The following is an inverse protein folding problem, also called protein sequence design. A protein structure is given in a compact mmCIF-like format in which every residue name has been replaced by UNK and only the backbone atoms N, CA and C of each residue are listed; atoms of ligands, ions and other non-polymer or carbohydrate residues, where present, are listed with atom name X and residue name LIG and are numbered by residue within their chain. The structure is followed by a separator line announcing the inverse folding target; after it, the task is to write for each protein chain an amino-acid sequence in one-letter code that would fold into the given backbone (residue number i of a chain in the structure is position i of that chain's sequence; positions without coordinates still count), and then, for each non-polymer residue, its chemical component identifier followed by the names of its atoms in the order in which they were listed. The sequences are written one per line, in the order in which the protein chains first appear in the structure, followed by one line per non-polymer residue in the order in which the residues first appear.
data_IF_431559999855
#
_entry.id   IF_431559999855
#
_cell.length_a   1.000
_cell.length_b   1.000
_cell.length_c   1.000
_cell.angle_alpha   90.00
_cell.angle_beta   90.00
_cell.angle_gamma   90.00
#
_symmetry.space_group_name_H-M   'P 1'
#
loop_
_entity.id
_entity.type
_entity.pdbx_description
1 polymer ?
#
# COMPACT_ATOMS: atom_id res chain seq x y z
N UNK A 1 -0.39 -5.63 -26.44
CA UNK A 1 0.43 -5.62 -25.15
C UNK A 1 0.16 -6.45 -24.38
N UNK A 2 1.00 -7.52 -23.93
CA UNK A 2 0.60 -8.76 -23.03
C UNK A 2 1.47 -8.96 -22.34
N UNK A 3 1.50 -8.68 -20.64
CA UNK A 3 3.28 -8.91 -20.13
C UNK A 3 3.20 -10.47 -19.79
N UNK A 4 4.29 -10.75 -19.48
CA UNK A 4 4.28 -12.63 -19.37
C UNK A 4 3.51 -12.57 -18.00
N UNK A 5 3.16 -13.70 -18.48
CA UNK A 5 2.61 -14.79 -16.76
C UNK A 5 3.38 -14.22 -15.38
N UNK A 6 2.45 -13.89 -14.82
CA UNK A 6 2.73 -13.66 -13.14
C UNK A 6 3.47 -12.34 -12.95
N UNK A 7 3.78 -11.48 -14.08
CA UNK A 7 4.46 -10.26 -13.82
C UNK A 7 3.23 -9.50 -13.09
N UNK A 8 2.35 -9.40 -13.31
CA UNK A 8 1.00 -8.45 -12.70
C UNK A 8 1.14 -8.92 -11.27
N UNK A 9 0.80 -10.49 -10.96
CA UNK A 9 0.86 -11.01 -9.26
C UNK A 9 1.98 -11.00 -8.87
N UNK A 10 3.46 -10.89 -9.73
CA UNK A 10 4.95 -10.05 -8.92
C UNK A 10 4.59 -9.13 -8.43
N UNK A 11 3.69 -7.89 -9.14
CA UNK A 11 4.00 -6.58 -8.88
C UNK A 11 3.20 -6.46 -7.91
N UNK A 12 1.81 -7.14 -8.09
CA UNK A 12 0.74 -6.54 -7.10
C UNK A 12 1.40 -6.76 -5.66
N UNK A 13 1.64 -8.19 -5.56
CA UNK A 13 2.78 -8.70 -4.41
C UNK A 13 3.88 -7.09 -4.04
N UNK A 14 4.59 -7.03 -4.88
CA UNK A 14 5.48 -5.75 -4.40
C UNK A 14 4.81 -4.61 -3.81
N UNK A 15 3.53 -4.03 -4.33
CA UNK A 15 2.98 -3.19 -4.07
C UNK A 15 2.40 -3.23 -3.05
N UNK A 16 1.49 -4.64 -2.55
CA UNK A 16 0.67 -4.73 -1.60
C UNK A 16 1.88 -4.86 0.03
N UNK A 17 2.86 -5.39 0.05
CA UNK A 17 4.20 -5.63 0.77
C UNK A 17 4.86 -4.20 1.11
N UNK A 18 4.75 -3.13 0.20
CA UNK A 18 5.42 -1.84 0.55
C UNK A 18 3.97 -1.22 0.89
N UNK A 19 2.80 -0.97 0.53
CA UNK A 19 1.55 -0.28 1.13
C UNK A 19 1.30 -0.77 3.27
N UNK A 20 1.48 -2.23 2.74
CA UNK A 20 2.01 -2.83 4.40
C UNK A 20 2.62 -2.32 5.38
N UNK A 21 3.57 -2.30 5.02
CA UNK A 21 4.98 -2.12 5.58
C UNK A 21 4.78 -0.48 6.09
N UNK A 22 4.93 0.42 4.98
CA UNK A 22 4.87 1.63 4.72
C UNK A 22 3.63 2.40 6.38
N UNK A 23 2.51 1.54 5.84
CA UNK A 23 1.38 2.02 7.12
C UNK A 23 1.93 1.14 8.54
N UNK A 24 2.61 0.26 8.57
CA UNK A 24 2.99 0.18 9.79
C UNK A 24 4.40 1.24 10.55
N UNK A 25 4.76 1.37 9.87
CA UNK A 25 5.86 2.91 9.92
C UNK A 25 5.39 3.65 10.58
N UNK A 26 4.24 4.48 10.12
CA UNK A 26 3.73 5.71 10.06
C UNK A 26 2.45 5.32 11.33
N UNK A 27 2.31 4.16 11.37
CA UNK A 27 1.32 4.25 13.18
C UNK A 27 0.04 3.72 12.27
N UNK A 28 -0.07 3.32 11.35
CA UNK A 28 -1.40 3.27 10.60
C UNK A 28 -1.25 1.53 10.71
N UNK A 29 -2.49 0.98 10.45
CA UNK A 29 -3.08 -0.51 10.00
C UNK A 29 -3.95 -1.08 8.93
N UNK A 30 -3.95 -2.13 8.59
CA UNK A 30 -5.15 -2.32 7.59
C UNK A 30 -6.18 -2.70 8.22
N UNK A 31 -7.31 -1.80 7.36
CA UNK A 31 -8.97 -2.38 8.66
C UNK A 31 -9.06 -3.54 7.24
N UNK A 32 -8.91 -3.19 6.02
CA UNK A 32 -9.46 -4.32 5.02
C UNK A 32 -9.38 -4.13 3.43
N UNK A 33 -9.77 -4.62 2.78
CA UNK A 33 -9.42 -4.44 0.89
C UNK A 33 -10.83 -4.34 0.72
N UNK A 34 -10.91 -3.39 -0.43
CA UNK A 34 -12.25 -3.57 -1.75
C UNK A 34 -11.47 -3.88 -2.71
N UNK A 35 -11.68 -5.22 -3.52
CA UNK A 35 -10.93 -5.00 -4.67
C UNK A 35 -9.54 -5.17 -4.67
N UNK A 36 -8.68 -4.20 -5.64
CA UNK A 36 -7.46 -4.24 -5.41
C UNK A 36 -6.97 -2.41 -4.61
N UNK A 37 -8.25 -2.14 -3.55
CA UNK A 37 -7.52 -1.16 -2.83
C UNK A 37 -7.40 -1.47 -1.50
N UNK A 38 -6.97 -0.49 -0.72
CA UNK A 38 -6.49 -0.84 0.61
C UNK A 38 -7.44 0.63 1.42
N UNK A 39 -7.95 -0.35 2.58
CA UNK A 39 -8.64 0.34 3.34
C UNK A 39 -7.90 0.25 4.86
N UNK A 40 -7.01 1.66 5.14
CA UNK A 40 -5.92 2.00 6.05
C UNK A 40 -6.81 3.04 6.88
N UNK A 41 -6.45 2.85 8.16
CA UNK A 41 -7.21 3.64 9.21
C UNK A 41 -5.32 4.36 10.39
N UNK A 42 -5.23 5.76 10.20
CA UNK A 42 -4.00 6.18 11.12
C UNK A 42 -4.57 7.16 12.32
N UNK A 43 -3.62 7.31 13.50
CA UNK A 43 -3.94 7.82 14.23
C UNK A 43 -3.86 9.67 14.71
N UNK A 44 -3.90 10.20 12.93
CA UNK A 44 -3.77 11.38 12.68
C UNK A 44 -3.58 11.35 11.70
N UNK A 45 -4.26 12.60 11.02
CA UNK A 45 -4.37 12.69 9.78
C UNK A 45 -2.47 13.14 9.15
N UNK A 46 -1.69 13.74 9.61
CA UNK A 46 -0.18 14.37 9.44
C UNK A 46 0.37 12.54 9.00
N UNK A 47 -0.03 11.45 9.67
CA UNK A 47 0.47 9.93 9.60
C UNK A 47 0.22 9.57 8.00
N UNK A 48 -1.28 9.72 8.02
CA UNK A 48 -2.08 9.84 6.32
C UNK A 48 -1.41 9.71 5.45
N UNK A 49 -0.59 11.68 5.93
CA UNK A 49 -0.38 12.24 4.24
C UNK A 49 0.85 12.17 4.49
N UNK A 50 1.72 11.71 5.54
CA UNK A 50 3.59 11.42 5.47
C UNK A 50 3.08 9.84 5.02
N UNK A 51 2.04 9.13 4.87
CA UNK A 51 2.39 7.70 4.80
C UNK A 51 2.04 7.70 3.14
N UNK A 52 1.00 8.48 2.96
CA UNK A 52 0.63 8.77 1.04
C UNK A 52 1.90 9.13 0.34
N UNK A 53 2.37 10.07 0.84
CA UNK A 53 3.82 10.78 0.07
C UNK A 53 5.22 10.04 0.25
N UNK A 54 5.39 9.63 0.82
CA UNK A 54 6.35 8.14 1.11
C UNK A 54 5.92 6.38 -0.09
N UNK A 55 4.49 6.39 0.20
CA UNK A 55 4.11 5.37 -0.85
C UNK A 55 4.41 6.12 -2.41
N UNK A 56 4.42 7.37 -2.91
CA UNK A 56 4.51 7.84 -4.43
C UNK A 56 5.76 7.87 -4.79
N UNK A 57 6.49 7.98 -3.87
CA UNK A 57 8.22 8.21 -4.22
C UNK A 57 8.93 6.58 -3.68
N UNK A 58 8.13 6.05 -3.61
CA UNK A 58 9.20 4.62 -3.26
C UNK A 58 8.86 3.54 -4.69
#
# INVERSE_FOLDING_TARGET
EVLPAGVMEASMKAHDNLVRRLALQNAGYEFGTEGDSFLLCFHSPEAAVTFAMQLQVR
#
